data_IF_038386328650
#
_entry.id   IF_038386328650
#
_cell.length_a   1.000
_cell.length_b   1.000
_cell.length_c   1.000
_cell.angle_alpha   90.00
_cell.angle_beta   90.00
_cell.angle_gamma   90.00
#
_symmetry.space_group_name_H-M   'P 1'
#
loop_
_entity.id
_entity.type
_entity.pdbx_description
1 polymer ?
#
# COMPACT_ATOMS: atom_id res chain seq x y z
N UNK A 1 4.49 -2.04 -26.82
CA UNK A 1 5.40 -1.96 -25.32
C UNK A 1 4.47 -2.79 -24.04
N UNK A 2 4.80 -4.25 -23.86
CA UNK A 2 4.50 -4.94 -22.84
C UNK A 2 4.12 -4.09 -21.83
N UNK A 3 2.65 -3.94 -21.16
CA UNK A 3 2.72 -3.46 -20.03
C UNK A 3 3.58 -3.80 -18.58
N UNK A 4 4.00 -2.64 -18.20
CA UNK A 4 5.10 -3.13 -17.13
C UNK A 4 4.14 -3.40 -15.52
N UNK A 5 4.57 -4.34 -15.08
CA UNK A 5 3.48 -5.01 -13.95
C UNK A 5 4.07 -3.40 -12.63
N UNK A 6 3.12 -3.03 -11.67
CA UNK A 6 2.45 -2.58 -11.03
C UNK A 6 2.49 -2.78 -9.65
N UNK A 7 3.50 -2.53 -8.93
CA UNK A 7 3.83 -3.23 -7.56
C UNK A 7 3.28 -1.80 -6.63
N UNK A 8 2.41 -1.96 -5.84
CA UNK A 8 2.17 -1.32 -4.46
C UNK A 8 2.69 -1.42 -2.98
N UNK A 9 3.59 -0.80 -2.55
CA UNK A 9 4.53 -1.46 -1.49
C UNK A 9 3.89 -1.00 -0.17
N UNK A 10 3.17 -2.08 0.51
CA UNK A 10 2.67 -1.85 1.66
C UNK A 10 3.29 -1.69 2.92
N UNK A 11 4.07 -0.84 3.40
CA UNK A 11 4.67 -0.91 4.66
C UNK A 11 4.41 0.35 5.43
N UNK A 12 4.67 0.11 6.87
CA UNK A 12 4.76 1.28 7.76
C UNK A 12 5.57 2.30 7.30
N UNK A 13 5.80 3.37 7.29
CA UNK A 13 6.44 4.85 6.51
C UNK A 13 6.47 6.04 7.91
N UNK A 14 6.68 5.70 9.65
CA UNK A 14 6.53 6.46 10.53
C UNK A 14 7.64 6.82 10.77
N UNK A 15 8.82 6.63 10.59
CA UNK A 15 10.32 6.95 10.38
C UNK A 15 11.35 7.21 9.36
N UNK A 16 12.11 7.53 9.72
CA UNK A 16 13.43 7.58 8.79
C UNK A 16 14.00 6.57 8.63
N UNK A 17 14.39 5.57 9.31
CA UNK A 17 14.23 3.89 9.07
C UNK A 17 13.77 3.20 8.35
N UNK A 18 12.49 3.10 8.29
CA UNK A 18 11.23 2.51 7.79
C UNK A 18 11.73 3.28 6.20
N UNK A 19 11.22 4.13 6.16
CA UNK A 19 11.27 5.23 4.62
C UNK A 19 12.48 4.73 3.91
N UNK A 20 14.05 4.90 4.25
CA UNK A 20 15.01 4.73 3.81
C UNK A 20 14.54 3.25 3.19
N UNK A 21 14.76 2.60 3.91
CA UNK A 21 14.42 0.99 3.36
C UNK A 21 13.31 0.51 2.43
N UNK A 22 12.10 1.28 2.65
CA UNK A 22 10.92 0.95 1.50
C UNK A 22 11.86 1.82 0.22
N UNK A 23 12.31 2.89 0.40
CA UNK A 23 12.80 3.84 -0.51
C UNK A 23 14.13 2.63 -1.41
N UNK A 24 14.87 2.35 -0.84
CA UNK A 24 15.84 1.73 -1.31
C UNK A 24 15.37 0.43 -1.84
N UNK A 25 14.39 -0.64 -1.38
CA UNK A 25 13.91 -2.13 -1.83
C UNK A 25 12.77 -1.35 -3.57
N UNK A 26 12.58 -0.49 -3.36
CA UNK A 26 11.54 0.06 -4.38
C UNK A 26 12.31 0.52 -5.43
N UNK A 27 13.24 1.36 -5.46
CA UNK A 27 14.17 2.05 -6.43
C UNK A 27 14.85 0.42 -7.20
N UNK A 28 15.32 -0.32 -6.29
CA UNK A 28 15.48 -1.83 -6.82
C UNK A 28 14.88 -2.83 -7.57
N UNK A 29 13.47 -2.34 -7.34
CA UNK A 29 12.49 -3.38 -7.94
C UNK A 29 12.27 -2.43 -9.09
N UNK A 30 11.80 -0.99 -9.50
CA UNK A 30 12.14 -0.22 -10.64
C UNK A 30 12.94 -0.50 -11.68
N UNK A 31 14.87 -0.50 -10.72
CA UNK A 31 15.73 -0.79 -11.86
C UNK A 31 15.71 -1.71 -12.75
N UNK A 32 14.64 -3.31 -12.18
CA UNK A 32 13.94 -4.06 -12.60
C UNK A 32 12.86 -4.22 -13.73
N UNK A 33 12.64 -2.80 -13.65
CA UNK A 33 11.77 -2.80 -14.95
C UNK A 33 10.33 -2.69 -14.30
N UNK A 34 10.21 -3.03 -13.07
CA UNK A 34 8.40 -2.65 -12.38
C UNK A 34 7.59 -1.26 -12.64
N UNK A 35 6.40 -1.05 -12.47
CA UNK A 35 6.59 0.22 -12.10
C UNK A 35 6.11 0.40 -10.33
N UNK A 36 5.94 1.47 -9.45
CA UNK A 36 5.48 1.28 -8.27
C UNK A 36 4.40 2.35 -8.15
N UNK A 37 3.56 2.40 -7.20
CA UNK A 37 2.45 3.10 -6.94
C UNK A 37 3.18 3.18 -4.97
N UNK A 38 3.84 4.11 -5.17
CA UNK A 38 4.86 4.22 -3.64
C UNK A 38 4.14 5.45 -2.91
N UNK A 39 3.26 5.14 -1.84
CA UNK A 39 2.35 5.92 -1.14
C UNK A 39 3.70 7.00 -0.46
N UNK A 40 5.02 6.52 0.39
CA UNK A 40 5.64 8.04 0.42
C UNK A 40 6.20 8.89 -0.12
N UNK A 41 6.74 8.44 -1.94
CA UNK A 41 7.22 9.36 -2.59
C UNK A 41 5.94 9.99 -3.30
N UNK A 42 4.94 9.72 -3.08
CA UNK A 42 3.25 10.34 -3.69
C UNK A 42 3.31 11.97 -2.63
N UNK A 43 3.89 12.22 -1.79
CA UNK A 43 3.42 13.32 -1.25
C UNK A 43 2.48 13.90 -1.24
N UNK A 44 1.29 13.43 -1.25
CA UNK A 44 -0.41 13.65 -1.10
C UNK A 44 -0.34 13.86 -0.03
N UNK A 45 -0.62 12.85 1.27
CA UNK A 45 -0.55 12.77 2.55
C UNK A 45 -0.05 13.84 3.45
N UNK A 46 0.96 14.48 3.65
CA UNK A 46 1.45 15.14 4.66
C UNK A 46 1.62 17.33 4.34
N UNK A 47 1.55 17.35 3.31
CA UNK A 47 2.01 18.50 3.08
C UNK A 47 0.79 19.46 2.58
N UNK A 48 0.51 19.43 1.23
CA UNK A 48 -0.23 19.68 0.42
C UNK A 48 -1.98 19.56 0.15
N UNK A 49 -2.15 18.35 0.68
CA UNK A 49 -3.75 18.17 1.24
C UNK A 49 -4.28 19.17 2.23
N UNK A 50 -3.26 18.95 3.38
CA UNK A 50 -3.45 19.63 4.64
C UNK A 50 -3.72 21.00 4.55
N UNK A 51 -2.77 21.61 3.92
CA UNK A 51 -2.66 23.12 3.16
C UNK A 51 -3.92 23.45 2.42
N UNK A 52 -4.58 22.79 1.22
CA UNK A 52 -5.44 22.99 0.55
C UNK A 52 -7.12 22.77 1.31
N UNK A 53 -6.98 22.23 2.73
CA UNK A 53 -8.07 21.46 3.23
C UNK A 53 -8.58 22.59 4.33
N UNK A 54 -6.93 23.13 5.06
CA UNK A 54 -7.25 24.06 6.00
C UNK A 54 -7.36 25.74 5.73
N UNK A 55 -7.35 25.67 4.46
CA UNK A 55 -8.30 26.66 3.82
C UNK A 55 -9.54 27.27 3.44
N UNK A 56 -10.26 25.72 3.90
CA UNK A 56 -11.66 25.73 3.45
C UNK A 56 -12.40 24.68 4.67
N UNK A 57 -12.13 24.49 5.80
CA UNK A 57 -12.01 23.78 6.90
C UNK A 57 -11.59 24.06 8.18
N UNK A 58 -12.43 23.42 9.25
CA UNK A 58 -11.67 23.75 10.77
C UNK A 58 -10.68 22.52 10.53
N UNK A 59 -9.78 23.02 11.82
CA UNK A 59 -8.66 22.16 11.84
C UNK A 59 -9.43 20.47 12.00
N UNK A 60 -9.69 20.23 12.97
CA UNK A 60 -10.72 19.16 13.34
C UNK A 60 -11.15 18.40 11.97
N UNK A 61 -12.12 18.81 11.35
CA UNK A 61 -12.31 18.56 10.12
C UNK A 61 -11.42 18.23 9.12
N UNK A 62 -10.16 19.12 9.06
CA UNK A 62 -8.94 18.53 7.86
C UNK A 62 -8.35 17.27 8.40
N UNK A 63 -7.89 16.89 9.22
CA UNK A 63 -7.73 15.83 9.93
C UNK A 63 -8.45 14.74 9.37
N UNK A 64 -9.63 14.52 9.72
CA UNK A 64 -10.94 13.98 9.49
C UNK A 64 -11.09 13.29 8.03
N UNK A 65 -10.84 14.93 6.96
CA UNK A 65 -10.90 14.44 5.81
C UNK A 65 -9.40 13.91 5.15
N UNK A 66 -8.50 14.33 5.36
CA UNK A 66 -6.96 13.28 5.50
C UNK A 66 -7.13 12.43 5.19
N UNK A 67 -7.20 11.67 6.42
CA UNK A 67 -8.17 10.02 6.55
C UNK A 67 -8.58 9.41 5.62
N UNK A 68 -10.16 10.06 5.62
CA UNK A 68 -10.85 9.23 4.20
C UNK A 68 -10.44 10.05 3.06
N UNK A 69 -9.64 10.65 2.40
CA UNK A 69 -9.57 11.34 1.77
C UNK A 69 -7.95 9.51 1.09
N UNK A 70 -7.47 9.54 2.39
CA UNK A 70 -5.82 8.66 2.15
C UNK A 70 -6.73 7.05 2.07
N UNK A 71 -7.33 6.97 2.80
CA UNK A 71 -8.11 5.32 3.19
C UNK A 71 -8.94 5.20 1.37
N UNK A 72 -9.74 5.98 1.09
CA UNK A 72 -10.38 5.99 0.08
C UNK A 72 -8.72 5.84 -1.89
N UNK A 73 -7.88 6.62 -1.35
CA UNK A 73 -6.37 6.34 -2.32
C UNK A 73 -6.09 5.42 -2.53
N UNK A 74 -6.02 4.63 -1.18
CA UNK A 74 -4.75 3.70 -1.40
C UNK A 74 -5.87 2.30 -1.25
N UNK A 75 -7.15 2.15 -1.05
CA UNK A 75 -7.96 1.33 -0.99
C UNK A 75 -8.64 1.13 -2.00
N UNK A 76 -9.03 2.35 -2.75
CA UNK A 76 -9.80 2.38 -3.92
C UNK A 76 -9.22 3.15 -5.05
N UNK A 77 -7.68 3.54 -5.17
CA UNK A 77 -7.09 3.71 -6.33
C UNK A 77 -5.62 2.94 -6.65
N UNK A 78 -4.72 3.07 -5.25
CA UNK A 78 -3.31 2.21 -6.09
C UNK A 78 -3.90 0.54 -5.64
N UNK A 79 -4.57 0.46 -4.37
CA UNK A 79 -4.52 -1.07 -4.49
C UNK A 79 -5.05 -1.94 -5.61
N UNK A 80 -6.41 -1.10 -5.56
CA UNK A 80 -6.91 -1.86 -7.55
C UNK A 80 -6.69 -1.54 -8.54
N UNK A 81 -5.29 -0.09 -8.76
CA UNK A 81 -4.38 -0.19 -9.75
C UNK A 81 -3.18 -1.23 -10.06
N UNK A 82 -2.86 -1.74 -9.08
CA UNK A 82 -1.48 -2.85 -8.76
C UNK A 82 -1.79 -4.16 -9.56
N UNK A 83 -0.96 -4.70 -9.96
CA UNK A 83 -1.13 -6.24 -10.32
C UNK A 83 -0.31 -6.91 -8.90
N UNK A 84 0.37 -6.23 -7.78
CA UNK A 84 1.31 -7.49 -6.89
C UNK A 84 0.75 -5.95 -5.90
N UNK A 85 0.49 -6.40 -4.32
CA UNK A 85 0.73 -5.66 -3.14
C UNK A 85 2.63 -6.66 -2.69
N UNK A 86 3.59 -5.76 -2.17
CA UNK A 86 4.21 -6.45 -2.03
C UNK A 86 4.83 -5.66 -0.13
N UNK A 87 4.75 -6.45 0.76
CA UNK A 87 4.06 -6.37 2.06
C UNK A 87 5.36 -6.22 3.05
N UNK A 88 5.80 -5.33 3.84
CA UNK A 88 6.61 -5.13 4.73
C UNK A 88 6.53 -5.85 6.08
N UNK A 89 6.43 -7.20 6.50
CA UNK A 89 5.90 -7.87 7.48
C UNK A 89 7.18 -7.78 8.92
N UNK A 90 8.17 -6.89 9.07
CA UNK A 90 8.69 -6.54 10.03
C UNK A 90 8.05 -6.06 11.26
N UNK A 91 8.71 -6.01 12.73
CA UNK A 91 8.09 -6.06 13.96
C UNK A 91 8.43 -4.36 14.28
N UNK A 92 7.35 -3.96 15.04
CA UNK A 92 6.13 -4.31 15.28
C UNK A 92 5.33 -3.86 13.94
N UNK A 93 4.26 -5.10 13.39
CA UNK A 93 3.25 -4.83 12.72
C UNK A 93 2.58 -3.37 12.59
N UNK A 94 2.73 -2.82 11.52
CA UNK A 94 1.62 -1.96 10.67
C UNK A 94 0.03 -2.41 10.52
N UNK A 95 -0.49 -2.07 11.40
CA UNK A 95 -1.92 -2.27 11.25
C UNK A 95 -2.71 -2.08 10.06
N UNK A 96 -2.14 -0.81 8.85
CA UNK A 96 -2.58 -0.35 8.13
C UNK A 96 -2.10 -1.71 7.06
N UNK A 97 -0.72 -2.16 6.62
CA UNK A 97 -0.39 -2.74 6.04
C UNK A 97 -1.04 -4.26 5.97
N UNK A 98 -1.59 -4.62 7.65
CA UNK A 98 -2.34 -6.01 7.72
C UNK A 98 -3.88 -5.63 7.01
N UNK A 99 -4.35 -4.49 7.41
CA UNK A 99 -5.77 -4.63 6.31
C UNK A 99 -5.17 -4.37 4.81
N UNK A 100 -4.67 -3.68 4.38
CA UNK A 100 -4.05 -3.85 2.66
C UNK A 100 -3.95 -5.08 2.30
N UNK A 101 -3.21 -5.94 2.16
CA UNK A 101 -3.04 -7.09 2.19
C UNK A 101 -4.11 -8.29 2.38
N UNK A 102 -4.61 -8.44 3.31
CA UNK A 102 -5.98 -8.44 3.55
C UNK A 102 -7.00 -8.28 2.44
N UNK A 103 -7.07 -7.20 2.02
CA UNK A 103 -8.27 -6.25 1.07
C UNK A 103 -7.28 -6.71 -0.41
N UNK A 104 -6.38 -6.30 -0.70
CA UNK A 104 -5.32 -6.68 -2.04
C UNK A 104 -5.83 -8.42 -2.36
N UNK A 105 -5.66 -9.00 -1.26
CA UNK A 105 -6.00 -10.70 -1.63
C UNK A 105 -7.28 -11.00 -2.19
N UNK A 106 -7.83 -10.20 -1.12
CA UNK A 106 -9.88 -10.64 -1.35
C UNK A 106 -9.84 -9.57 -2.76
N UNK A 107 -9.04 -8.64 -3.42
CA UNK A 107 -9.67 -8.43 -4.90
C UNK A 107 -8.86 -9.05 -5.89
N UNK A 108 -8.01 -10.00 -5.43
CA UNK A 108 -7.48 -11.47 -6.34
C UNK A 108 -6.29 -10.77 -6.80
N UNK A 109 -5.69 -9.87 -6.21
CA UNK A 109 -4.07 -8.98 -6.51
C UNK A 109 -3.31 -10.34 -5.87
N UNK A 110 -2.16 -10.38 -6.36
CA UNK A 110 -1.34 -11.62 -5.66
C UNK A 110 -0.60 -10.54 -4.60
N UNK A 111 -0.32 -11.03 -3.63
CA UNK A 111 0.28 -10.74 -2.24
C UNK A 111 1.56 -11.46 -2.26
N UNK A 112 3.03 -10.56 -1.74
CA UNK A 112 3.72 -10.97 -1.34
C UNK A 112 4.31 -10.12 -0.42
N UNK A 113 4.19 -11.13 0.39
CA UNK A 113 4.55 -10.69 2.28
C UNK A 113 6.19 -11.28 2.25
N UNK A 114 6.47 -10.26 2.68
CA UNK A 114 7.99 -10.21 3.60
C UNK A 114 8.90 -9.99 5.55
N UNK A 115 9.89 -10.71 5.58
CA UNK A 115 9.78 -10.37 7.09
C UNK A 115 11.75 -10.53 7.25
N UNK A 116 12.13 -9.56 7.42
CA UNK A 116 13.76 -9.48 7.80
C UNK A 116 13.96 -9.11 9.15
N UNK A 117 13.35 -9.11 9.73
CA UNK A 117 13.84 -9.49 11.03
C UNK A 117 14.46 -10.30 11.81
N UNK A 118 15.32 -9.71 12.78
CA UNK A 118 16.58 -10.93 13.14
C UNK A 118 16.17 -11.54 14.22
N UNK A 119 15.90 -10.85 15.17
CA UNK A 119 14.85 -11.58 16.28
C UNK A 119 13.21 -11.60 16.31
N UNK A 120 12.62 -12.35 16.83
CA UNK A 120 11.61 -12.89 16.92
C UNK A 120 10.58 -12.67 18.34
N UNK A 121 9.55 -12.57 18.26
CA UNK A 121 8.69 -11.80 19.74
C UNK A 121 7.94 -13.42 20.12
N UNK A 122 7.34 -14.25 19.19
CA UNK A 122 6.95 -16.00 19.46
C UNK A 122 7.27 -16.53 18.62
N UNK A 123 8.65 -16.58 18.72
CA UNK A 123 9.07 -17.97 17.97
C UNK A 123 10.38 -17.75 17.68
N UNK A 124 11.09 -18.64 16.99
CA UNK A 124 12.51 -18.58 16.63
C UNK A 124 12.49 -18.34 14.23
N UNK A 125 13.61 -17.71 14.40
CA UNK A 125 13.81 -17.22 12.91
C UNK A 125 13.76 -18.22 11.92
N UNK A 126 13.57 -19.88 12.71
CA UNK A 126 13.68 -21.00 11.59
C UNK A 126 12.22 -21.56 11.93
N UNK A 127 11.40 -20.73 12.01
CA UNK A 127 9.69 -21.10 12.30
C UNK A 127 9.31 -20.91 11.31
N UNK A 128 8.17 -21.67 10.77
CA UNK A 128 7.51 -21.50 9.06
C UNK A 128 7.22 -20.19 8.76
N UNK A 129 7.13 -18.71 9.44
CA UNK A 129 6.68 -17.49 9.62
C UNK A 129 7.88 -16.50 9.85
N UNK A 130 9.37 -17.41 10.69
CA UNK A 130 10.30 -16.98 11.48
C UNK A 130 9.47 -16.46 12.96
N UNK A 131 8.70 -17.01 13.63
CA UNK A 131 7.82 -16.74 14.73
C UNK A 131 7.56 -15.59 14.82
N UNK A 132 6.55 -14.75 14.05
CA UNK A 132 5.97 -13.75 13.45
C UNK A 132 4.01 -14.32 13.46
N UNK A 133 3.25 -13.98 14.38
CA UNK A 133 1.80 -14.10 14.43
C UNK A 133 1.19 -14.67 12.86
N UNK A 134 0.98 -16.01 12.66
CA UNK A 134 0.58 -16.30 11.57
C UNK A 134 -0.14 -15.29 10.87
N UNK A 135 -1.55 -14.90 11.26
CA UNK A 135 -2.32 -14.29 10.50
C UNK A 135 -1.90 -13.12 9.27
N UNK A 136 -0.85 -12.34 9.57
CA UNK A 136 -0.79 -12.13 8.13
C UNK A 136 0.17 -12.74 7.08
N UNK A 137 0.91 -13.83 7.31
CA UNK A 137 1.03 -14.76 6.04
C UNK A 137 0.13 -15.35 5.29
N UNK A 138 -0.70 -16.01 6.47
CA UNK A 138 -1.84 -16.19 5.77
C UNK A 138 -2.89 -15.30 4.34
N UNK A 139 -2.47 -14.40 4.81
CA UNK A 139 -3.21 -13.20 3.54
C UNK A 139 -2.44 -13.20 2.63
N UNK A 140 -1.17 -13.91 2.24
CA UNK A 140 -0.02 -13.76 1.15
C UNK A 140 -0.30 -14.66 0.81
N UNK A 141 0.05 -14.64 -0.81
CA UNK A 141 0.41 -15.59 -1.43
C UNK A 141 1.29 -16.39 -1.76
N UNK A 142 2.41 -15.51 -1.39
CA UNK A 142 4.03 -16.19 -1.33
C UNK A 142 4.79 -14.96 -0.04
N UNK A 143 5.32 -16.00 1.09
CA UNK A 143 5.71 -15.45 1.88
C UNK A 143 7.09 -15.49 1.92
N UNK A 144 8.11 -14.25 1.79
CA UNK A 144 9.52 -14.69 2.34
C UNK A 144 10.02 -14.11 3.37
N UNK A 145 10.88 -15.64 4.22
CA UNK A 145 11.47 -14.99 5.57
C UNK A 145 13.13 -14.66 4.83
N UNK A 146 13.44 -13.65 5.13
CA UNK A 146 14.62 -13.29 5.08
C UNK A 146 15.24 -12.01 5.63
N UNK A 147 16.35 -12.99 6.75
CA UNK A 147 16.52 -12.52 7.74
C UNK A 147 18.03 -11.30 7.29
N UNK A 148 17.78 -10.18 7.52
CA UNK A 148 19.03 -9.02 6.81
C UNK A 148 20.01 -8.25 8.22
N UNK A 149 20.94 -9.00 8.58
CA UNK A 149 21.79 -8.45 9.84
C UNK A 149 22.09 -7.06 9.41
N UNK A 150 22.82 -6.74 8.68
CA UNK A 150 23.07 -5.36 8.04
C UNK A 150 24.63 -5.21 8.90
N UNK A 151 25.63 -6.14 9.17
CA UNK A 151 26.31 -5.75 9.61
C UNK A 151 27.56 -4.73 9.11
N UNK A 152 27.59 -5.21 7.98
CA UNK A 152 28.36 -3.75 7.31
C UNK A 152 27.35 -3.41 5.63
N UNK A 153 27.94 -2.35 5.39
CA UNK A 153 27.88 -1.55 4.49
C UNK A 153 27.16 -2.95 2.84
N UNK A 154 28.41 -3.46 2.47
CA UNK A 154 28.69 -4.75 1.63
C UNK A 154 27.23 -5.80 1.93
N UNK A 155 27.74 -6.21 3.22
CA UNK A 155 26.39 -7.10 3.46
C UNK A 155 25.02 -6.67 3.67
N UNK A 156 24.89 -5.41 3.89
CA UNK A 156 23.59 -4.96 3.45
C UNK A 156 23.15 -4.59 1.92
N UNK A 157 23.95 -4.29 1.39
CA UNK A 157 24.01 -4.24 0.12
C UNK A 157 23.49 -5.41 -0.95
N UNK A 158 23.84 -6.68 -0.20
CA UNK A 158 24.02 -7.98 -1.09
C UNK A 158 22.80 -8.45 -0.40
N UNK A 159 22.23 -8.68 0.98
CA UNK A 159 21.42 -8.72 1.85
C UNK A 159 19.64 -7.92 0.98
N UNK A 160 20.10 -6.74 0.94
CA UNK A 160 18.99 -6.03 -0.17
C UNK A 160 18.69 -6.68 -1.36
N UNK A 161 19.98 -7.08 -2.25
CA UNK A 161 20.01 -7.48 -3.58
C UNK A 161 19.43 -9.01 -3.80
N UNK A 162 19.03 -9.30 -2.40
CA UNK A 162 19.31 -11.11 -2.36
C UNK A 162 16.99 -10.89 -2.47
N UNK A 163 17.19 -10.19 -1.31
CA UNK A 163 15.55 -9.93 -0.85
C UNK A 163 15.18 -9.56 -2.36
N UNK A 164 15.55 -8.61 -3.16
CA UNK A 164 14.69 -8.28 -4.40
C UNK A 164 14.89 -9.09 -5.45
N UNK A 165 15.67 -9.97 -5.14
CA UNK A 165 15.71 -11.54 -6.00
C UNK A 165 15.09 -12.45 -5.73
N UNK A 166 14.31 -12.52 -4.62
CA UNK A 166 13.30 -13.07 -4.35
C UNK A 166 12.03 -12.95 -4.43
N UNK A 167 12.00 -11.03 -4.65
CA UNK A 167 10.58 -10.53 -4.99
C UNK A 167 10.51 -10.83 -6.18
N UNK A 168 11.49 -10.58 -6.64
CA UNK A 168 11.70 -10.83 -8.78
C UNK A 168 11.24 -12.38 -9.14
N UNK A 169 11.87 -12.95 -8.73
CA UNK A 169 11.19 -14.50 -8.51
C UNK A 169 10.07 -14.75 -8.58
N UNK A 170 9.47 -14.88 -7.04
CA UNK A 170 7.94 -14.67 -6.73
C UNK A 170 7.04 -14.49 -7.95
N UNK A 171 7.25 -12.87 -8.07
CA UNK A 171 6.41 -12.27 -9.64
C UNK A 171 6.55 -13.03 -10.57
N UNK A 172 7.95 -13.52 -11.18
CA UNK A 172 8.11 -14.50 -12.51
C UNK A 172 7.07 -15.83 -12.20
N UNK A 173 7.36 -16.63 -10.83
CA UNK A 173 7.08 -17.72 -10.58
C UNK A 173 5.11 -17.80 -10.82
N UNK A 174 4.60 -16.72 -10.47
CA UNK A 174 3.43 -16.81 -10.19
C UNK A 174 2.80 -16.53 -11.81
N UNK A 175 3.62 -16.15 -13.02
CA UNK A 175 2.76 -15.80 -14.19
C UNK A 175 2.10 -14.15 -14.23
N UNK A 176 2.08 -13.55 -13.20
CA UNK A 176 1.18 -12.37 -13.36
C UNK A 176 1.11 -11.82 -14.80
N UNK A 177 -0.47 -11.92 -14.69
CA UNK A 177 -0.97 -11.46 -16.42
C UNK A 177 -1.73 -9.93 -15.89
N UNK A 178 -1.61 -9.05 -16.40
CA UNK A 178 -2.28 -7.66 -15.67
C UNK A 178 -3.63 -7.93 -15.99
N UNK A 179 -4.31 -7.79 -14.81
CA UNK A 179 -6.02 -7.86 -14.95
C UNK A 179 -6.02 -6.66 -15.50
N UNK A 180 -6.89 -6.68 -16.08
CA UNK A 180 -7.41 -5.52 -17.03
C UNK A 180 -8.72 -4.75 -15.96
N UNK A 181 -9.10 -5.58 -15.35
CA UNK A 181 -10.53 -6.02 -14.46
C UNK A 181 -9.83 -6.99 -12.93
N UNK A 182 -10.69 -6.26 -11.86
CA UNK A 182 -11.37 -6.91 -10.50
C UNK A 182 -12.05 -7.88 -10.62
N UNK A 183 -11.46 -9.13 -10.26
CA UNK A 183 -12.96 -10.44 -10.63
C UNK A 183 -13.67 -10.25 -10.05
N UNK A 184 -14.78 -10.46 -10.38
CA UNK A 184 -16.04 -10.42 -10.69
C UNK A 184 -16.80 -10.83 -8.94
N UNK A 185 -16.62 -11.44 -8.23
CA UNK A 185 -16.97 -12.24 -7.06
C UNK A 185 -16.19 -10.40 -6.08
N UNK A 186 -15.23 -9.77 -6.51
CA UNK A 186 -14.87 -8.75 -5.56
C UNK A 186 -15.64 -7.72 -5.92
N UNK A 187 -16.07 -7.51 -7.29
CA UNK A 187 -17.02 -6.46 -8.49
C UNK A 187 -17.88 -6.68 -7.48
N UNK A 188 -18.63 -7.73 -7.36
CA UNK A 188 -19.98 -7.51 -6.48
C UNK A 188 -20.22 -7.50 -5.23
N UNK A 189 -19.10 -7.52 -4.44
CA UNK A 189 -19.04 -7.43 -2.96
C UNK A 189 -19.54 -5.56 -2.99
N UNK A 190 -20.86 -6.12 -1.60
CA UNK A 190 -21.42 -4.66 -1.91
C UNK A 190 -19.95 -3.93 -0.91
N UNK A 191 -19.49 -4.13 -0.10
CA UNK A 191 -18.15 -3.34 0.56
C UNK A 191 -17.39 -3.00 -0.21
N UNK A 192 -16.57 -3.23 -1.20
CA UNK A 192 -15.71 -3.06 -1.93
C UNK A 192 -16.42 -2.15 -2.92
N UNK A 193 -17.73 -2.38 -3.60
CA UNK A 193 -18.30 -1.54 -4.09
C UNK A 193 -18.57 0.35 -3.84
N UNK A 194 -18.65 0.33 -2.41
CA UNK A 194 -18.70 1.53 -1.94
C UNK A 194 -17.44 2.01 -1.53
N UNK A 195 -16.24 1.30 -1.42
CA UNK A 195 -14.66 1.79 -1.33
C UNK A 195 -14.09 2.32 -2.68
N UNK A 196 -14.84 1.95 -3.83
CA UNK A 196 -14.51 2.28 -5.37
C UNK A 196 -15.43 3.42 -5.39
N UNK A 197 -16.64 3.52 -5.54
CA UNK A 197 -17.55 4.71 -4.83
C UNK A 197 -16.75 5.90 -4.54
N UNK A 198 -16.67 5.78 -3.22
CA UNK A 198 -16.20 6.83 -2.52
C UNK A 198 -14.51 7.24 -3.69
N UNK A 199 -13.95 6.33 -3.78
CA UNK A 199 -12.92 6.64 -4.93
C UNK A 199 -12.82 7.04 -6.02
N UNK A 200 -14.02 6.69 -7.04
CA UNK A 200 -14.63 7.40 -8.11
C UNK A 200 -15.54 8.77 -7.76
N UNK A 201 -15.75 8.96 -6.51
CA UNK A 201 -16.11 10.21 -6.10
C UNK A 201 -15.18 11.19 -5.72
N UNK A 202 -14.23 10.80 -5.15
CA UNK A 202 -13.00 11.70 -4.94
C UNK A 202 -11.95 11.89 -6.15
N UNK A 203 -11.82 10.95 -7.36
CA UNK A 203 -10.54 10.99 -7.78
C UNK A 203 -10.99 11.17 -9.19
N UNK A 204 -12.29 10.38 -9.37
CA UNK A 204 -12.80 10.47 -10.69
C UNK A 204 -12.61 11.45 -11.92
N UNK A 205 -11.79 10.85 -13.04
CA UNK A 205 -11.31 11.76 -14.29
C UNK A 205 -10.35 13.19 -14.13
N UNK A 206 -9.50 12.98 -12.70
CA UNK A 206 -8.54 13.84 -12.25
C UNK A 206 -7.47 12.87 -13.04
N UNK A 207 -6.64 13.97 -13.59
CA UNK A 207 -5.52 13.41 -14.37
C UNK A 207 -4.24 13.18 -13.45
N UNK A 208 -4.26 14.66 -12.64
CA UNK A 208 -2.59 14.66 -11.74
C UNK A 208 -3.58 14.88 -10.10
N UNK A 209 -3.44 13.75 -9.03
CA UNK A 209 -3.91 14.04 -8.15
C UNK A 209 -2.55 14.93 -7.16
N UNK A 210 -1.87 15.20 -7.89
CA UNK A 210 -0.81 15.82 -7.08
C UNK A 210 -0.73 17.39 -7.54
N UNK A 211 -0.85 17.74 -8.39
CA UNK A 211 -1.31 18.86 -9.32
C UNK A 211 -2.54 19.84 -8.08
N UNK A 212 -1.63 21.46 -8.15
CA UNK A 212 -2.39 22.61 -7.14
C UNK A 212 -4.25 22.08 -7.48
N UNK A 213 -4.53 22.10 -9.07
CA UNK A 213 -5.89 22.17 -9.29
C UNK A 213 -6.07 20.50 -9.14
N UNK A 214 -5.47 19.73 -8.95
CA UNK A 214 -6.26 18.14 -8.43
C UNK A 214 -6.89 18.47 -7.21
N UNK A 215 -5.78 19.01 -6.01
CA UNK A 215 -5.80 18.99 -4.69
C UNK A 215 -7.26 19.94 -4.76
N UNK A 216 -7.23 21.04 -5.36
CA UNK A 216 -8.50 22.01 -5.01
C UNK A 216 -9.87 21.31 -5.34
N UNK A 217 -9.86 20.31 -6.49
CA UNK A 217 -10.68 19.38 -7.13
C UNK A 217 -11.66 18.69 -5.98
N UNK A 218 -10.23 17.53 -5.52
CA UNK A 218 -10.63 16.58 -4.47
C UNK A 218 -11.01 17.24 -3.24
N UNK A 219 -10.54 18.31 -2.85
CA UNK A 219 -11.18 18.86 -1.24
C UNK A 219 -12.52 19.00 -1.89
N UNK A 220 -12.58 19.87 -2.91
CA UNK A 220 -14.23 20.49 -3.26
C UNK A 220 -14.82 19.44 -3.36
N UNK A 221 -14.76 18.24 -4.06
CA UNK A 221 -15.34 17.02 -4.14
C UNK A 221 -15.54 16.54 -2.76
N UNK A 222 -14.97 15.66 -1.72
CA UNK A 222 -14.70 15.92 0.22
C UNK A 222 -16.02 16.52 0.09
N UNK A 223 -15.64 17.90 0.37
CA UNK A 223 -16.85 19.00 0.97
C UNK A 223 -18.42 18.52 0.38
N UNK A 224 -18.27 18.14 -0.77
CA UNK A 224 -19.55 18.33 -1.39
C UNK A 224 -19.77 16.81 -1.29
N UNK A 225 -19.90 15.94 -1.32
CA UNK A 225 -19.63 14.44 -1.35
C UNK A 225 -20.11 14.06 0.40
N UNK A 226 -19.53 14.48 1.32
CA UNK A 226 -19.10 14.42 2.68
C UNK A 226 -20.45 13.37 3.61
N UNK A 227 -21.46 13.73 3.15
CA UNK A 227 -22.34 12.89 3.61
C UNK A 227 -22.80 11.45 2.83
N UNK A 228 -22.24 11.16 1.74
CA UNK A 228 -22.08 10.24 0.81
C UNK A 228 -20.80 9.37 1.28
N UNK A 229 -19.32 10.05 1.61
CA UNK A 229 -18.34 9.43 2.18
C UNK A 229 -18.45 9.07 3.48
N UNK A 230 -19.02 9.49 4.70
CA UNK A 230 -19.24 9.51 5.82
C UNK A 230 -20.38 7.92 5.62
N UNK A 231 -21.30 7.54 4.76
CA UNK A 231 -22.01 6.66 4.95
C UNK A 231 -21.25 5.28 4.61
N UNK A 232 -20.19 5.25 4.02
CA UNK A 232 -18.96 4.33 3.99
C UNK A 232 -18.26 3.91 4.91
N UNK A 233 -17.81 5.07 5.50
CA UNK A 233 -17.19 5.09 6.83
C UNK A 233 -17.27 4.49 7.81
N UNK A 234 -16.52 4.32 8.96
CA UNK A 234 -17.16 3.80 10.74
C UNK A 234 -18.37 4.93 11.15
N UNK A 235 -19.78 4.57 11.86
CA UNK A 235 -20.47 5.14 12.42
C UNK A 235 -20.00 5.63 13.92
N UNK A 236 -19.48 6.83 14.27
CA UNK A 236 -18.93 7.26 15.28
C UNK A 236 -20.55 7.99 16.60
N UNK A 237 -20.18 7.72 17.40
CA UNK A 237 -21.40 7.92 18.36
C UNK A 237 -21.00 8.91 19.74
#
# INVERSE_FOLDING_TARGET
MEDKIVIYPAAALFNARETTFNSLLVEALEKRGYKTNFPQRDGFEFGNLNEVLSRKLQQDQVDSAVQDIIYFLDMGIFIPKSDVVLANLDEPLDEGVVVEISYAKLMGKFVIGFRTDVRSPYGTPRDKFGGMHFFPPYQCHKFISHHMLSETPEKRENEMSSLVKKVHQSIQDAGIIHPENIPDYAKNNPEFEKVLDGARLLFGGIKDIHSKKGLEEITSRYINHKERLKSIGPKYE
#
